data_IF_773279259319
#
_entry.id   IF_773279259319
#
_cell.length_a   1.000
_cell.length_b   1.000
_cell.length_c   1.000
_cell.angle_alpha   90.00
_cell.angle_beta   90.00
_cell.angle_gamma   90.00
#
_symmetry.space_group_name_H-M   'P 1'
#
loop_
_entity.id
_entity.type
_entity.pdbx_description
1 polymer ?
#
# COMPACT_ATOMS: atom_id res chain seq x y z
N UNK A 1 17.64 8.54 8.93
CA UNK A 1 16.84 9.67 7.67
C UNK A 1 15.80 9.11 6.81
N UNK A 2 14.37 9.63 6.93
CA UNK A 2 13.25 9.21 6.09
C UNK A 2 13.61 9.42 4.91
N UNK A 3 13.80 8.81 4.02
CA UNK A 3 13.46 8.95 2.35
C UNK A 3 12.45 9.60 2.08
N UNK A 4 11.86 10.40 1.55
CA UNK A 4 10.48 10.57 0.89
C UNK A 4 10.94 10.49 -0.72
N UNK A 5 10.05 9.61 -1.13
CA UNK A 5 9.65 9.03 -2.45
C UNK A 5 8.38 9.79 -3.06
N UNK A 6 8.57 10.00 -4.55
CA UNK A 6 7.39 10.43 -5.45
C UNK A 6 7.52 9.67 -6.89
N UNK A 7 5.96 9.26 -6.90
CA UNK A 7 6.01 9.09 -8.84
C UNK A 7 5.76 9.83 -9.65
N UNK A 8 6.83 8.98 -10.60
CA UNK A 8 6.71 10.18 -11.95
C UNK A 8 5.01 10.21 -12.66
N UNK A 9 4.77 11.41 -12.73
CA UNK A 9 3.42 11.63 -13.44
C UNK A 9 3.63 10.75 -15.15
N UNK A 10 4.55 10.35 -15.56
CA UNK A 10 4.43 10.25 -17.24
C UNK A 10 5.05 8.59 -17.47
N UNK A 11 6.25 8.14 -16.64
CA UNK A 11 6.90 6.66 -16.50
C UNK A 11 6.01 6.27 -15.37
N UNK A 12 5.42 6.18 -14.33
CA UNK A 12 4.71 6.05 -12.88
C UNK A 12 5.76 5.12 -12.48
N UNK A 13 7.48 5.40 -12.48
CA UNK A 13 8.49 4.76 -11.44
C UNK A 13 8.98 5.80 -10.07
N UNK A 14 9.10 5.13 -9.67
CA UNK A 14 9.35 5.98 -8.15
C UNK A 14 10.62 6.53 -7.71
N UNK A 15 11.69 8.14 -7.90
CA UNK A 15 11.96 8.48 -7.43
C UNK A 15 12.06 9.13 -6.03
N UNK A 16 13.54 9.30 -5.38
CA UNK A 16 13.88 9.89 -4.25
C UNK A 16 13.92 11.27 -4.34
N UNK A 17 13.16 12.07 -3.33
CA UNK A 17 13.08 13.60 -3.73
C UNK A 17 14.17 14.19 -3.01
N UNK A 18 14.88 15.31 -3.97
CA UNK A 18 16.19 15.79 -3.07
C UNK A 18 15.87 16.68 -1.80
N UNK A 19 16.61 16.53 -0.96
CA UNK A 19 16.75 17.29 0.01
C UNK A 19 16.07 18.82 -0.02
N UNK A 20 16.72 19.41 -0.91
CA UNK A 20 16.34 21.04 -1.17
C UNK A 20 14.76 21.27 -1.46
N UNK A 21 14.75 20.57 -2.24
CA UNK A 21 13.10 20.06 -2.86
C UNK A 21 12.08 19.23 -1.86
N UNK A 22 12.82 19.16 -0.76
CA UNK A 22 11.55 18.47 -0.18
C UNK A 22 11.24 19.90 0.50
N UNK A 23 12.39 20.72 1.24
CA UNK A 23 11.99 22.00 2.37
C UNK A 23 11.06 23.26 1.01
N UNK A 24 11.64 23.08 -0.27
CA UNK A 24 10.69 23.56 -1.15
C UNK A 24 8.96 23.27 -1.46
N UNK A 25 9.00 21.98 -1.32
CA UNK A 25 8.12 21.06 -1.41
C UNK A 25 6.90 21.55 0.22
N UNK A 26 7.73 21.64 1.00
CA UNK A 26 7.26 21.61 2.48
C UNK A 26 6.76 23.61 2.63
N UNK A 27 7.11 24.59 1.95
CA UNK A 27 6.90 26.28 1.76
C UNK A 27 5.63 25.99 0.62
N UNK A 28 5.25 24.87 0.17
CA UNK A 28 4.14 25.11 -0.67
C UNK A 28 3.12 24.40 -0.07
N UNK A 29 3.32 23.63 0.60
CA UNK A 29 2.00 22.99 1.34
C UNK A 29 1.92 23.70 2.55
N UNK A 30 2.96 24.88 3.53
CA UNK A 30 1.79 25.21 4.19
C UNK A 30 1.76 26.50 3.81
N UNK A 31 1.70 27.17 2.46
CA UNK A 31 0.89 28.39 1.51
C UNK A 31 0.01 27.55 1.24
N UNK A 32 -0.12 26.49 1.12
CA UNK A 32 -1.78 26.00 0.25
C UNK A 32 -1.87 25.84 -0.72
N UNK A 33 -1.10 26.51 -1.50
CA UNK A 33 -1.23 26.84 -3.12
C UNK A 33 0.47 26.58 -3.66
N UNK A 34 0.24 26.31 -4.85
CA UNK A 34 1.64 26.24 -5.96
C UNK A 34 1.88 24.93 -5.78
N UNK A 35 3.37 24.59 -7.14
CA UNK A 35 3.64 23.68 -7.00
C UNK A 35 4.91 23.87 -7.66
N UNK A 36 5.84 22.81 -6.68
CA UNK A 36 7.14 22.30 -7.51
C UNK A 36 7.51 21.61 -8.58
N UNK A 37 8.30 21.55 -9.42
CA UNK A 37 8.86 20.96 -10.50
C UNK A 37 9.60 19.93 -10.67
N UNK A 38 9.99 18.69 -10.82
CA UNK A 38 11.10 17.91 -10.88
C UNK A 38 11.25 17.23 -12.05
N UNK A 39 12.36 16.53 -12.49
CA UNK A 39 12.64 15.93 -13.31
C UNK A 39 12.71 14.77 -13.30
N UNK A 40 12.41 13.89 -13.64
CA UNK A 40 12.63 12.30 -13.19
C UNK A 40 13.77 11.41 -13.66
N UNK A 41 14.42 10.72 -13.12
CA UNK A 41 15.92 10.40 -13.43
C UNK A 41 15.91 9.12 -14.63
N UNK A 42 14.46 8.84 -14.51
CA UNK A 42 14.32 7.37 -15.62
C UNK A 42 13.56 7.57 -17.00
N UNK A 43 12.94 9.08 -17.47
CA UNK A 43 12.19 9.54 -18.46
C UNK A 43 12.42 10.90 -18.83
N UNK A 44 13.12 11.44 -17.86
CA UNK A 44 13.39 12.77 -18.20
C UNK A 44 11.73 13.82 -18.11
N UNK A 45 11.33 13.27 -18.09
CA UNK A 45 9.84 13.45 -17.95
C UNK A 45 9.32 14.51 -16.64
N UNK A 46 8.47 16.05 -16.66
CA UNK A 46 8.86 16.62 -15.62
C UNK A 46 7.49 16.30 -14.58
N UNK A 47 7.83 15.92 -13.39
CA UNK A 47 6.70 15.97 -12.46
C UNK A 47 6.16 16.72 -11.48
N UNK A 48 4.97 17.27 -11.31
CA UNK A 48 4.30 18.59 -10.53
C UNK A 48 4.33 17.91 -9.27
N UNK A 49 4.65 18.69 -8.13
CA UNK A 49 4.36 18.13 -6.69
C UNK A 49 3.56 19.15 -6.04
N UNK A 50 2.24 19.04 -5.29
CA UNK A 50 2.01 19.75 -4.85
C UNK A 50 1.13 19.17 -3.58
N UNK A 51 -0.01 19.95 -2.88
CA UNK A 51 -0.35 19.78 -1.61
C UNK A 51 -1.26 18.41 -1.80
N UNK A 52 -1.69 17.95 -2.87
CA UNK A 52 -2.22 16.56 -3.34
C UNK A 52 -1.36 15.65 -3.94
N UNK A 53 -0.23 15.68 -3.80
CA UNK A 53 1.01 15.01 -4.37
C UNK A 53 1.28 13.85 -3.22
N UNK A 54 1.39 12.71 -3.58
CA UNK A 54 1.74 11.24 -2.20
C UNK A 54 2.76 11.47 -2.12
N UNK A 55 3.26 11.45 -1.23
CA UNK A 55 4.70 10.77 -0.73
C UNK A 55 4.24 9.73 -0.28
N UNK A 56 6.00 9.14 -0.66
CA UNK A 56 6.22 7.61 -0.06
C UNK A 56 7.66 7.39 1.04
N UNK A 57 7.68 6.72 1.38
CA UNK A 57 9.08 6.86 2.05
C UNK A 57 9.87 5.51 2.49
N UNK A 58 10.67 5.11 2.64
CA UNK A 58 11.29 4.16 2.87
C UNK A 58 10.84 2.87 3.65
N UNK A 59 9.92 2.93 4.31
CA UNK A 59 8.67 2.34 4.87
C UNK A 59 7.78 2.13 4.69
N UNK A 60 7.27 3.09 4.07
CA UNK A 60 6.26 2.49 3.09
C UNK A 60 5.64 4.17 2.73
N UNK A 61 4.45 3.84 2.04
CA UNK A 61 2.89 5.31 1.76
C UNK A 61 2.73 6.45 2.95
N UNK A 62 3.23 7.45 2.02
CA UNK A 62 2.80 8.78 2.91
C UNK A 62 1.75 9.27 2.23
N UNK A 63 0.17 9.10 2.51
CA UNK A 63 -0.53 9.69 1.68
C UNK A 63 -1.16 11.04 2.56
N UNK A 64 -0.82 11.92 1.90
CA UNK A 64 -1.80 13.08 2.33
C UNK A 64 -3.22 13.14 2.05
N UNK A 65 -3.80 13.70 3.01
CA UNK A 65 -5.36 14.45 3.15
C UNK A 65 -5.39 15.53 2.78
N UNK A 66 -6.35 15.92 2.73
CA UNK A 66 -6.78 17.63 2.01
C UNK A 66 -6.78 18.30 3.18
N UNK A 67 -6.36 17.91 4.45
CA UNK A 67 -6.58 18.79 5.99
C UNK A 67 -5.01 18.71 6.01
N UNK A 68 -4.50 19.55 6.08
CA UNK A 68 -2.75 19.97 6.28
C UNK A 68 -3.14 19.79 8.25
N UNK A 69 -3.88 19.48 8.77
CA UNK A 69 -3.71 19.30 10.58
C UNK A 69 -3.64 18.11 10.77
N UNK A 70 -3.88 17.14 9.72
CA UNK A 70 -4.25 15.84 10.64
C UNK A 70 -3.79 14.49 9.38
N UNK A 71 -2.96 14.21 10.02
CA UNK A 71 -2.58 12.00 9.88
C UNK A 71 -2.23 11.71 8.57
N UNK A 72 -0.79 12.03 8.11
CA UNK A 72 -0.18 11.09 7.28
C UNK A 72 -0.30 9.50 8.21
N UNK A 73 -1.05 8.67 7.05
CA UNK A 73 -1.06 7.28 7.39
C UNK A 73 0.14 7.33 6.60
N UNK A 74 0.91 6.88 7.17
CA UNK A 74 2.35 5.42 6.88
C UNK A 74 1.86 4.13 6.20
N UNK A 75 1.49 3.58 5.22
CA UNK A 75 2.03 2.37 4.62
C UNK A 75 2.86 1.99 4.95
N UNK A 76 3.00 0.79 5.13
CA UNK A 76 3.91 -0.05 6.43
C UNK A 76 4.65 -1.01 5.72
N UNK A 77 4.75 -1.25 4.33
CA UNK A 77 5.45 -2.16 3.51
C UNK A 77 7.00 -2.11 3.23
N UNK A 78 7.59 -3.04 2.71
CA UNK A 78 9.38 -2.77 3.17
C UNK A 78 9.28 -2.01 1.26
N UNK A 79 10.08 -1.11 1.26
CA UNK A 79 10.86 -0.57 0.22
C UNK A 79 10.97 -1.18 -1.16
N UNK A 80 11.40 -2.44 -0.79
CA UNK A 80 11.83 -3.68 -1.96
C UNK A 80 10.60 -3.90 -2.26
N UNK A 81 9.65 -4.10 -1.59
CA UNK A 81 8.69 -4.76 -1.78
C UNK A 81 8.06 -3.74 -2.84
N UNK A 82 7.78 -2.50 -2.29
CA UNK A 82 6.93 -1.56 -3.19
C UNK A 82 7.76 -1.31 -4.33
N UNK A 83 8.72 -1.66 -4.43
CA UNK A 83 9.84 -1.58 -6.08
C UNK A 83 9.04 -3.03 -6.79
N UNK A 84 9.01 -4.29 -6.17
CA UNK A 84 8.74 -5.01 -7.30
C UNK A 84 6.87 -5.42 -7.52
N UNK A 85 6.22 -4.07 -7.04
CA UNK A 85 5.11 -4.15 -7.19
C UNK A 85 4.79 -2.90 -8.05
N UNK A 86 5.34 -2.09 -8.76
CA UNK A 86 5.19 -0.51 -9.24
C UNK A 86 4.29 -0.93 -10.17
N UNK A 87 4.37 -2.32 -10.95
CA UNK A 87 3.95 -2.31 -12.27
C UNK A 87 2.52 -3.24 -12.24
N UNK A 88 1.63 -2.51 -12.66
CA UNK A 88 0.35 -3.58 -12.76
C UNK A 88 0.29 -5.32 -12.91
N UNK A 89 -0.49 -5.71 -12.47
CA UNK A 89 -0.45 -7.21 -13.01
C UNK A 89 0.26 -8.27 -12.44
N UNK A 90 0.91 -7.80 -11.68
CA UNK A 90 1.92 -9.07 -11.01
C UNK A 90 1.38 -9.96 -10.41
N UNK A 91 1.12 -11.18 -10.88
CA UNK A 91 0.50 -12.21 -10.34
C UNK A 91 1.63 -13.73 -9.63
N UNK A 92 1.64 -13.91 -8.75
CA UNK A 92 2.46 -14.81 -7.67
C UNK A 92 1.18 -16.08 -7.50
N UNK A 93 2.17 -17.45 -7.89
CA UNK A 93 1.34 -18.51 -7.22
C UNK A 93 1.67 -18.75 -5.77
N UNK A 94 1.28 -19.39 -4.86
CA UNK A 94 1.49 -20.02 -3.31
C UNK A 94 0.48 -20.73 -3.54
N UNK A 95 1.08 -21.96 -2.81
CA UNK A 95 0.52 -23.23 -2.73
C UNK A 95 -0.52 -23.16 -3.68
N UNK A 96 -0.34 -23.70 -4.87
CA UNK A 96 -0.97 -23.95 -5.94
C UNK A 96 -2.30 -23.03 -5.91
N UNK A 97 -2.45 -21.61 -5.44
CA UNK A 97 -3.51 -20.56 -5.93
C UNK A 97 -2.70 -19.31 -6.11
N UNK A 98 -3.17 -19.03 -7.12
CA UNK A 98 -2.72 -17.66 -7.81
C UNK A 98 -3.35 -16.32 -7.22
N UNK A 99 -2.11 -15.20 -6.81
CA UNK A 99 -2.94 -13.93 -6.30
C UNK A 99 -2.13 -12.83 -7.56
N UNK A 100 -3.24 -12.12 -7.44
CA UNK A 100 -2.80 -10.71 -7.99
C UNK A 100 -2.44 -9.70 -7.03
N UNK A 101 -0.71 -9.42 -7.54
CA UNK A 101 -1.23 -8.60 -5.98
C UNK A 101 -1.53 -7.33 -6.29
N UNK A 102 -1.57 -6.24 -5.56
CA UNK A 102 -2.00 -4.79 -5.68
C UNK A 102 -0.60 -4.01 -6.27
N UNK A 103 -0.53 -3.09 -7.31
CA UNK A 103 0.50 -2.10 -7.33
C UNK A 103 0.13 -0.89 -6.60
N UNK A 104 1.53 -0.26 -6.45
CA UNK A 104 1.29 0.84 -5.36
C UNK A 104 0.22 2.03 -5.57
N UNK A 105 -0.13 1.65 -6.73
CA UNK A 105 -1.31 2.87 -6.67
C UNK A 105 -2.72 2.27 -6.45
N UNK A 106 -2.70 0.94 -6.68
CA UNK A 106 -3.92 0.28 -5.87
C UNK A 106 -4.22 -0.06 -4.71
N UNK A 107 -2.75 -0.04 -3.67
CA UNK A 107 -3.12 -0.38 -2.54
C UNK A 107 -3.31 0.87 -1.98
N UNK A 108 -3.31 2.39 -2.42
CA UNK A 108 -4.33 3.29 -2.10
C UNK A 108 -5.38 3.72 -2.71
N UNK A 109 -6.10 3.29 -3.67
CA UNK A 109 -7.27 2.91 -4.15
C UNK A 109 -7.98 3.26 -3.33
N UNK A 110 -9.68 3.80 -3.26
CA UNK A 110 -10.67 3.54 -1.53
C UNK A 110 -11.75 2.93 -3.04
N UNK A 111 -12.20 2.10 -1.70
CA UNK A 111 -13.06 0.69 -1.67
C UNK A 111 -14.14 1.14 -0.65
N UNK A 112 -15.35 0.93 -1.55
CA UNK A 112 -16.55 0.76 -0.38
C UNK A 112 -16.78 -0.72 0.28
N UNK A 113 -16.77 -0.36 1.49
CA UNK A 113 -17.09 -2.11 2.04
C UNK A 113 -18.64 -1.74 3.15
N UNK A 114 -19.40 -2.38 2.80
CA UNK A 114 -20.76 -1.72 3.80
C UNK A 114 -21.08 -0.37 3.71
N UNK A 115 -20.81 0.65 2.81
CA UNK A 115 -21.12 2.31 2.72
C UNK A 115 -20.22 2.86 3.49
N UNK A 116 -18.61 2.42 3.44
CA UNK A 116 -17.83 2.99 4.28
C UNK A 116 -16.59 2.26 3.11
N UNK A 117 -15.76 4.03 3.19
CA UNK A 117 -14.40 4.39 2.40
C UNK A 117 -13.14 3.74 3.71
N UNK A 118 -12.90 2.66 2.76
CA UNK A 118 -11.37 2.16 2.96
C UNK A 118 -10.14 2.48 1.94
N UNK A 119 -9.32 2.47 1.73
CA UNK A 119 -7.97 2.41 1.58
C UNK A 119 -7.78 1.03 1.38
N UNK A 120 -7.70 0.24 -0.04
CA UNK A 120 -6.95 -0.95 -0.93
C UNK A 120 -6.04 -1.49 0.36
N UNK A 121 -5.35 -1.30 0.76
CA UNK A 121 -4.61 -1.83 1.93
C UNK A 121 -4.86 -1.64 3.25
N UNK A 122 -6.07 -1.11 3.50
CA UNK A 122 -7.40 -1.62 4.91
C UNK A 122 -8.57 -2.22 4.43
N UNK A 123 -8.62 -2.78 3.48
CA UNK A 123 -10.00 -3.60 3.17
C UNK A 123 -10.63 -4.33 4.38
N UNK A 124 -9.41 -5.52 4.42
CA UNK A 124 -9.60 -5.94 6.32
C UNK A 124 -10.33 -5.55 7.48
N UNK A 125 -9.89 -4.10 7.65
CA UNK A 125 -10.61 -3.27 8.38
C UNK A 125 -12.05 -3.05 8.52
N UNK A 126 -12.44 -2.86 7.17
CA UNK A 126 -13.95 -2.52 6.60
C UNK A 126 -14.59 -4.27 6.56
N UNK A 127 -13.93 -5.30 6.31
CA UNK A 127 -14.41 -6.52 6.81
C UNK A 127 -14.25 -7.18 8.03
N UNK A 128 -13.72 -6.68 9.00
CA UNK A 128 -13.71 -6.93 10.66
C UNK A 128 -14.75 -5.94 11.35
N UNK A 129 -15.05 -4.95 10.78
CA UNK A 129 -15.66 -3.70 11.62
C UNK A 129 -17.34 -4.22 10.81
N UNK A 130 -17.72 -4.96 9.59
CA UNK A 130 -19.08 -5.30 9.10
C UNK A 130 -19.38 -6.77 9.53
N UNK A 131 -18.47 -7.79 9.80
CA UNK A 131 -18.47 -9.25 10.58
C UNK A 131 -19.36 -9.15 12.00
N UNK A 132 -20.49 -9.24 11.90
CA UNK A 132 -21.45 -9.16 12.95
C UNK A 132 -21.00 -10.28 14.37
N UNK A 133 -21.29 -9.96 15.06
CA UNK A 133 -20.87 -10.92 16.91
C UNK A 133 -21.30 -12.46 16.68
N UNK A 134 -22.60 -12.46 15.07
CA UNK A 134 -22.90 -14.19 15.08
C UNK A 134 -21.95 -14.23 13.58
N UNK A 135 -20.70 -13.73 13.67
CA UNK A 135 -19.30 -14.31 12.55
C UNK A 135 -18.96 -15.49 13.08
N UNK A 136 -18.38 -16.88 12.75
CA UNK A 136 -17.63 -17.38 13.01
C UNK A 136 -16.06 -17.14 13.76
N UNK A 137 -15.83 -15.83 13.25
CA UNK A 137 -14.46 -15.16 13.39
C UNK A 137 -14.04 -14.88 14.97
N UNK A 138 -13.32 -15.58 15.53
CA UNK A 138 -12.96 -14.94 16.76
C UNK A 138 -12.68 -13.69 16.91
N UNK A 139 -12.54 -13.28 18.71
CA UNK A 139 -11.69 -11.41 18.75
C UNK A 139 -10.75 -11.50 18.13
N UNK A 140 -10.04 -12.57 18.19
CA UNK A 140 -8.11 -12.35 18.30
C UNK A 140 -7.93 -12.58 16.94
N UNK A 141 -8.69 -12.94 16.05
CA UNK A 141 -8.64 -12.76 14.76
C UNK A 141 -9.12 -12.09 13.90
N UNK A 142 -10.37 -10.90 14.46
CA UNK A 142 -10.79 -9.64 14.28
C UNK A 142 -9.43 -8.86 14.84
N UNK A 143 -8.94 -8.58 15.56
CA UNK A 143 -7.75 -8.29 16.04
C UNK A 143 -6.58 -8.06 14.59
N UNK A 144 -6.21 -9.57 14.47
CA UNK A 144 -5.39 -9.46 13.35
C UNK A 144 -5.80 -9.15 11.91
N UNK A 145 -7.43 -8.97 11.51
CA UNK A 145 -7.90 -8.28 10.29
C UNK A 145 -7.60 -7.11 10.28
N UNK A 146 -7.75 -6.45 11.81
CA UNK A 146 -7.98 -4.69 12.13
C UNK A 146 -6.68 -4.16 11.63
N UNK A 147 -5.41 -4.80 11.99
CA UNK A 147 -3.61 -4.68 11.96
C UNK A 147 -3.23 -5.04 10.41
N UNK A 148 -3.87 -5.81 9.72
CA UNK A 148 -3.58 -6.75 8.56
C UNK A 148 -3.58 -5.62 7.81
N UNK A 149 -2.25 -5.61 6.49
CA UNK A 149 -2.37 -4.98 5.24
C UNK A 149 -2.47 -5.75 3.86
N UNK A 150 -3.70 -5.16 3.59
CA UNK A 150 -4.21 -6.32 2.32
C UNK A 150 -3.14 -5.94 0.95
N UNK A 151 -2.44 -7.04 0.63
CA UNK A 151 -1.41 -6.48 -0.19
C UNK A 151 -1.73 -7.08 -1.88
N UNK A 152 -2.59 -8.09 -1.76
CA UNK A 152 -3.19 -8.46 -2.76
C UNK A 152 -4.65 -9.29 -2.84
N UNK A 153 -4.81 -10.42 -4.07
CA UNK A 153 -6.45 -11.17 -3.85
C UNK A 153 -6.48 -12.03 -5.00
N UNK A 154 -7.01 -13.15 -4.45
CA UNK A 154 -6.89 -14.43 -5.18
C UNK A 154 -8.64 -14.78 -5.83
N UNK A 155 -8.74 -16.24 -5.88
CA UNK A 155 -10.19 -15.96 -6.29
C UNK A 155 -10.96 -16.36 -4.66
N UNK A 156 -11.94 -15.64 -4.47
CA UNK A 156 -12.80 -15.15 -3.18
C UNK A 156 -11.88 -14.93 -1.84
N UNK A 157 -10.69 -14.65 -2.25
CA UNK A 157 -9.32 -14.44 -0.89
C UNK A 157 -8.70 -12.89 -0.79
N UNK A 158 -8.48 -12.76 0.00
CA UNK A 158 -7.50 -11.48 0.13
C UNK A 158 -6.21 -12.02 1.00
N UNK A 159 -5.10 -11.81 0.13
CA UNK A 159 -3.44 -12.11 0.54
C UNK A 159 -3.36 -10.69 1.68
N UNK A 160 -2.71 -10.83 2.50
CA UNK A 160 -2.19 -10.00 3.70
C UNK A 160 -0.72 -10.11 4.29
N UNK A 161 -0.64 -8.85 4.51
CA UNK A 161 0.65 -9.11 5.48
C UNK A 161 0.42 -8.71 6.75
N UNK A 162 1.04 -9.14 7.80
CA UNK A 162 1.12 -8.45 9.59
C UNK A 162 2.36 -7.05 9.79
N UNK A 163 2.03 -6.34 9.99
CA UNK A 163 3.34 -4.99 10.15
C UNK A 163 4.20 -5.51 11.19
N UNK A 164 4.01 -6.41 11.59
CA UNK A 164 5.11 -6.63 12.62
C UNK A 164 6.16 -7.46 12.48
N UNK A 165 5.95 -8.33 11.56
CA UNK A 165 6.83 -9.42 11.23
C UNK A 165 6.91 -9.48 9.48
N UNK A 166 5.91 -9.08 8.92
CA UNK A 166 5.55 -9.06 7.41
C UNK A 166 5.07 -10.37 7.11
N UNK A 167 4.87 -11.34 8.01
CA UNK A 167 3.89 -12.86 7.82
C UNK A 167 2.93 -12.55 7.07
N UNK A 168 2.81 -13.13 6.11
CA UNK A 168 1.64 -13.74 4.95
C UNK A 168 0.65 -14.70 5.49
N UNK A 169 -0.77 -13.87 5.30
CA UNK A 169 -2.19 -14.86 6.06
C UNK A 169 -3.10 -14.73 4.74
N UNK A 170 -4.12 -15.27 4.47
CA UNK A 170 -4.88 -15.35 3.35
C UNK A 170 -6.30 -15.08 4.41
N UNK A 171 -7.14 -14.29 4.19
CA UNK A 171 -8.36 -14.00 4.26
C UNK A 171 -10.01 -15.12 3.36
N UNK A 172 -10.20 -15.63 3.89
CA UNK A 172 -11.05 -16.03 2.70
C UNK A 172 -12.86 -15.43 2.84
N UNK A 173 -13.17 -14.64 2.33
CA UNK A 173 -14.43 -13.95 2.47
C UNK A 173 -15.68 -14.86 2.60
N UNK A 174 -15.38 -16.05 1.67
CA UNK A 174 -17.17 -16.63 1.46
C UNK A 174 -16.95 -17.60 2.89
N UNK A 175 -16.16 -18.32 3.43
CA UNK A 175 -15.80 -18.63 5.09
C UNK A 175 -15.20 -17.85 6.10
N UNK A 176 -15.39 -16.62 5.88
CA UNK A 176 -14.77 -15.87 6.90
C UNK A 176 -13.59 -16.06 7.58
N UNK A 177 -12.67 -17.27 7.16
CA UNK A 177 -11.55 -17.67 8.04
C UNK A 177 -10.18 -16.80 7.58
N UNK A 178 -9.37 -17.34 8.73
CA UNK A 178 -7.99 -16.76 8.08
C UNK A 178 -6.79 -18.06 8.28
N UNK A 179 -6.25 -17.63 7.33
CA UNK A 179 -5.04 -19.45 7.02
C UNK A 179 -3.80 -18.53 7.07
N UNK A 180 -2.70 -18.90 7.80
CA UNK A 180 -1.26 -17.90 7.64
C UNK A 180 -0.47 -19.42 6.47
N UNK A 181 0.14 -18.58 6.01
CA UNK A 181 0.93 -19.20 5.22
C UNK A 181 2.38 -19.75 5.14
N UNK A 182 2.43 -19.03 6.28
CA UNK A 182 4.33 -19.22 6.62
C UNK A 182 5.50 -19.08 6.32
N UNK A 183 5.37 -17.86 5.18
CA UNK A 183 6.01 -16.87 4.61
C UNK A 183 5.79 -15.61 4.69
N UNK A 184 6.88 -14.48 4.68
CA UNK A 184 7.12 -13.37 4.84
C UNK A 184 6.92 -12.57 3.53
N UNK A 185 6.87 -11.62 3.44
CA UNK A 185 6.81 -10.59 2.01
C UNK A 185 8.28 -10.31 1.89
N UNK A 186 9.88 -10.51 2.27
CA UNK A 186 10.65 -11.09 1.40
C UNK A 186 11.24 -12.45 0.73
N UNK A 187 9.61 -13.42 1.28
CA UNK A 187 9.94 -14.74 0.54
C UNK A 187 9.21 -14.28 -0.94
N UNK A 188 8.41 -13.28 -0.86
CA UNK A 188 7.35 -13.29 -2.09
C UNK A 188 8.13 -12.23 -3.01
N UNK A 189 8.95 -11.57 -2.44
CA UNK A 189 10.14 -10.57 -3.12
C UNK A 189 11.01 -11.33 -3.89
N UNK A 190 11.22 -12.66 -3.40
CA UNK A 190 12.07 -13.80 -4.07
C UNK A 190 11.28 -14.28 -5.20
N UNK A 191 9.97 -14.61 -4.87
CA UNK A 191 9.41 -15.19 -6.16
C UNK A 191 8.88 -13.97 -7.20
N UNK A 192 8.68 -12.97 -6.80
CA UNK A 192 8.28 -11.92 -7.94
C UNK A 192 9.85 -11.99 -8.85
N UNK A 193 10.74 -11.62 -8.22
CA UNK A 193 12.34 -11.27 -9.05
C UNK A 193 12.74 -12.65 -10.07
N UNK A 194 11.91 -14.07 -9.57
CA UNK A 194 12.24 -15.03 -10.10
C UNK A 194 11.76 -15.30 -11.17
N UNK A 195 10.68 -14.28 -11.17
CA UNK A 195 9.62 -14.51 -12.87
C UNK A 195 10.01 -13.77 -13.86
N UNK A 196 11.32 -12.83 -13.65
CA UNK A 196 11.70 -12.09 -14.82
C UNK A 196 13.33 -12.79 -15.36
#
# INVERSE_FOLDING_TARGET
>A
RIMQIIECENCHGYFELPEDSFERLNRVLKAGSGSIYLKCPYCNGTTALNRFTDLYTDVGLLKRTENPEVNIQYGLLPQKYEHCIQNLGVTVSINHEQYKLYSIKELFTNVNIDGHCYAQIRQLQGFSNTLNELSEISSKEREVLNDALAIGEGDGSVLFALPKDFELSVFYTDGSYISPLHLTINSLIKKITNIK
#
